data_IF_872494153602
#
_entry.id   IF_872494153602
#
_cell.length_a   1.000
_cell.length_b   1.000
_cell.length_c   1.000
_cell.angle_alpha   90.00
_cell.angle_beta   90.00
_cell.angle_gamma   90.00
#
_symmetry.space_group_name_H-M   'P 1'
#
loop_
_entity.id
_entity.type
_entity.pdbx_description
1 polymer ?
#
# COMPACT_ATOMS: atom_id res chain seq x y z
N UNK A 1 -15.43 17.64 45.36
CA UNK A 1 -15.39 16.25 44.86
C UNK A 1 -13.88 16.22 44.05
N UNK A 2 -13.23 15.92 44.92
CA UNK A 2 -11.78 15.20 44.67
C UNK A 2 -12.29 13.97 43.91
N UNK A 3 -11.04 14.16 43.13
CA UNK A 3 -10.56 12.61 42.58
C UNK A 3 -9.42 12.40 42.42
N UNK A 4 -9.01 11.22 42.90
CA UNK A 4 -7.75 10.72 43.36
C UNK A 4 -6.94 10.47 41.72
N UNK A 5 -5.72 10.42 42.27
CA UNK A 5 -4.61 9.99 41.27
C UNK A 5 -4.25 8.73 41.75
N UNK A 6 -4.25 7.48 41.26
CA UNK A 6 -3.94 6.02 41.38
C UNK A 6 -2.56 5.69 40.24
N UNK A 7 -1.08 5.57 40.70
CA UNK A 7 0.28 5.51 40.70
C UNK A 7 0.02 3.75 40.27
N UNK A 8 0.44 3.37 39.35
CA UNK A 8 0.81 1.86 39.30
C UNK A 8 1.91 1.93 38.69
N UNK A 9 3.31 1.68 39.65
CA UNK A 9 4.36 0.96 39.32
C UNK A 9 4.59 -0.25 39.46
N UNK A 10 5.32 -1.30 38.83
CA UNK A 10 5.38 -2.59 38.96
C UNK A 10 5.99 -3.13 37.33
N UNK A 11 7.23 -3.24 36.92
CA UNK A 11 8.03 -4.30 37.76
C UNK A 11 8.36 -5.16 36.64
N UNK A 12 9.65 -5.77 36.42
CA UNK A 12 10.14 -6.90 35.05
C UNK A 12 9.73 -7.99 35.24
N UNK A 13 9.43 -8.76 34.23
CA UNK A 13 10.76 -9.79 33.48
C UNK A 13 10.18 -10.63 32.63
N UNK A 14 11.35 -10.96 31.86
CA UNK A 14 11.36 -12.48 30.84
C UNK A 14 11.20 -12.51 29.53
N UNK A 15 12.33 -12.06 28.89
CA UNK A 15 12.58 -12.78 27.92
C UNK A 15 11.67 -14.01 27.06
N UNK A 16 11.27 -13.95 26.36
CA UNK A 16 10.76 -14.88 25.32
C UNK A 16 11.61 -15.04 23.81
N UNK A 17 13.06 -15.41 23.75
CA UNK A 17 13.16 -15.91 22.57
C UNK A 17 13.14 -17.28 21.80
N UNK A 18 12.23 -17.15 20.50
CA UNK A 18 11.75 -18.05 19.92
C UNK A 18 12.78 -19.03 19.45
N UNK A 19 12.66 -20.31 19.10
CA UNK A 19 13.43 -21.34 18.74
C UNK A 19 14.17 -21.32 17.25
N UNK A 20 15.92 -21.47 17.49
CA UNK A 20 16.19 -21.78 16.55
C UNK A 20 16.10 -22.89 15.66
N UNK A 21 15.89 -23.11 14.68
CA UNK A 21 15.88 -24.24 13.71
C UNK A 21 17.11 -24.46 13.01
N UNK A 22 17.83 -25.32 13.03
CA UNK A 22 18.97 -25.87 12.17
C UNK A 22 18.41 -26.50 10.69
N UNK A 23 19.38 -26.09 10.07
CA UNK A 23 20.03 -26.87 8.60
C UNK A 23 19.05 -27.23 7.72
N UNK A 24 18.75 -26.89 6.42
CA UNK A 24 18.21 -27.13 5.11
C UNK A 24 19.42 -27.42 4.36
N UNK A 25 19.86 -28.22 3.68
CA UNK A 25 20.96 -28.78 2.81
C UNK A 25 20.90 -28.58 1.47
N UNK A 26 21.55 -27.81 0.92
CA UNK A 26 20.99 -27.39 -0.36
C UNK A 26 21.91 -27.95 -1.34
N UNK A 27 21.04 -28.68 -2.21
CA UNK A 27 21.87 -29.57 -3.61
C UNK A 27 21.78 -28.67 -4.66
N UNK A 28 22.96 -28.41 -5.48
CA UNK A 28 23.54 -27.52 -5.99
C UNK A 28 23.22 -28.37 -7.93
N UNK A 29 22.14 -27.69 -8.78
CA UNK A 29 21.83 -28.04 -10.04
C UNK A 29 22.77 -27.24 -10.86
N UNK A 30 23.89 -28.55 -11.46
CA UNK A 30 24.82 -27.94 -12.03
C UNK A 30 24.06 -27.37 -13.81
N UNK A 31 24.33 -26.34 -14.41
CA UNK A 31 23.96 -25.75 -15.42
C UNK A 31 24.59 -26.18 -16.66
N UNK A 32 23.74 -27.40 -17.25
CA UNK A 32 24.01 -27.97 -18.92
C UNK A 32 22.91 -27.18 -19.56
N UNK A 33 23.63 -26.84 -20.93
CA UNK A 33 22.86 -26.07 -21.71
C UNK A 33 22.42 -27.37 -22.80
N UNK A 34 20.93 -27.19 -23.28
CA UNK A 34 20.47 -28.08 -24.45
C UNK A 34 19.16 -27.07 -24.45
N UNK A 35 19.25 -26.17 -25.51
CA UNK A 35 17.97 -25.64 -26.21
C UNK A 35 17.24 -26.55 -27.16
N UNK A 36 16.37 -27.74 -26.86
CA UNK A 36 14.90 -27.59 -27.76
C UNK A 36 14.18 -26.97 -26.97
N UNK A 37 13.12 -26.59 -28.23
CA UNK A 37 11.66 -26.23 -27.89
C UNK A 37 10.82 -27.22 -28.27
N UNK A 38 10.32 -28.33 -26.90
CA UNK A 38 9.05 -29.51 -27.56
C UNK A 38 8.00 -28.31 -26.58
N UNK A 39 6.75 -28.74 -27.65
CA UNK A 39 5.47 -27.99 -27.20
C UNK A 39 5.11 -29.06 -26.07
N UNK A 40 5.46 -28.91 -24.88
CA UNK A 40 5.26 -29.91 -23.70
C UNK A 40 3.85 -29.38 -23.34
N UNK A 41 2.58 -30.35 -23.36
CA UNK A 41 1.86 -31.19 -22.67
C UNK A 41 2.16 -31.41 -21.63
N UNK A 42 1.98 -30.25 -20.60
CA UNK A 42 2.36 -31.08 -19.03
C UNK A 42 1.26 -31.66 -18.18
N UNK A 43 1.68 -32.91 -17.62
CA UNK A 43 0.86 -33.84 -17.12
C UNK A 43 0.23 -32.41 -15.54
N UNK A 44 -1.25 -32.28 -15.52
CA UNK A 44 -1.99 -31.59 -14.15
C UNK A 44 -0.96 -31.79 -12.89
N UNK A 45 -0.52 -32.79 -12.74
CA UNK A 45 0.33 -33.38 -11.80
C UNK A 45 1.59 -32.48 -11.64
N UNK A 46 2.25 -32.37 -12.68
CA UNK A 46 4.11 -31.47 -12.68
C UNK A 46 3.08 -30.29 -12.60
N UNK A 47 2.59 -29.33 -12.97
CA UNK A 47 2.25 -28.11 -12.76
C UNK A 47 1.68 -27.74 -11.33
N UNK A 48 1.22 -28.90 -10.90
CA UNK A 48 1.07 -28.37 -9.40
C UNK A 48 2.36 -28.33 -8.61
N UNK A 49 3.23 -29.41 -8.98
CA UNK A 49 4.26 -29.24 -8.81
C UNK A 49 5.60 -28.04 -8.53
N UNK A 50 5.18 -28.19 -10.33
CA UNK A 50 6.02 -26.55 -10.53
C UNK A 50 5.21 -25.21 -10.00
N UNK A 51 4.43 -25.03 -9.64
CA UNK A 51 3.77 -23.82 -9.26
C UNK A 51 4.20 -24.26 -6.88
N UNK A 52 4.17 -25.31 -6.81
CA UNK A 52 4.55 -25.29 -5.52
C UNK A 52 5.92 -25.35 -5.20
N UNK A 53 6.50 -25.26 -5.82
CA UNK A 53 8.42 -25.35 -5.85
C UNK A 53 8.14 -23.63 -5.98
N UNK A 54 7.89 -22.87 -7.21
CA UNK A 54 7.71 -21.22 -7.40
C UNK A 54 6.79 -20.62 -5.91
N UNK A 55 6.10 -20.85 -5.31
CA UNK A 55 5.65 -20.81 -4.18
C UNK A 55 6.62 -20.58 -3.30
N UNK A 56 7.07 -21.93 -2.75
CA UNK A 56 7.90 -22.11 -1.89
C UNK A 56 9.38 -21.13 -2.34
N UNK A 57 9.71 -20.72 -2.88
CA UNK A 57 11.50 -19.73 -3.64
C UNK A 57 10.62 -18.35 -3.26
N UNK A 58 9.21 -18.00 -4.05
CA UNK A 58 8.49 -16.58 -3.60
C UNK A 58 8.66 -16.33 -2.00
N UNK A 59 8.01 -17.24 -1.59
CA UNK A 59 8.34 -17.36 0.25
C UNK A 59 9.68 -17.24 1.15
N UNK A 60 10.55 -18.07 0.35
CA UNK A 60 11.75 -17.80 1.21
C UNK A 60 12.30 -16.18 0.99
N UNK A 61 11.87 -15.47 -0.56
CA UNK A 61 12.35 -14.49 -1.18
C UNK A 61 11.68 -13.01 -0.26
N UNK A 62 10.66 -13.33 0.30
CA UNK A 62 10.41 -12.56 1.01
C UNK A 62 9.79 -11.94 2.29
N UNK A 63 9.99 -13.82 3.19
CA UNK A 63 10.18 -13.97 4.42
C UNK A 63 11.76 -14.26 5.21
N UNK A 64 12.39 -14.84 4.58
CA UNK A 64 13.79 -14.95 5.27
C UNK A 64 14.47 -14.10 5.19
N UNK A 65 15.11 -13.65 6.41
CA UNK A 65 16.30 -12.07 6.22
C UNK A 65 17.58 -12.35 5.16
N UNK A 66 18.49 -13.11 5.47
CA UNK A 66 19.20 -13.47 5.03
C UNK A 66 19.40 -14.22 3.18
N UNK A 67 18.23 -13.80 2.57
CA UNK A 67 17.90 -13.81 1.55
C UNK A 67 18.81 -13.13 -0.06
N UNK A 68 19.63 -13.83 -0.58
CA UNK A 68 20.73 -12.65 -1.69
C UNK A 68 19.85 -12.11 -2.30
N UNK A 69 20.44 -10.87 -2.13
CA UNK A 69 19.84 -10.20 -2.89
C UNK A 69 20.02 -10.14 -4.23
N UNK A 70 21.12 -10.34 -5.13
CA UNK A 70 21.84 -10.86 -5.96
C UNK A 70 20.88 -11.65 -6.62
N UNK A 71 20.30 -12.49 -6.29
CA UNK A 71 19.57 -13.93 -6.64
C UNK A 71 18.50 -13.40 -7.00
N UNK A 72 17.70 -12.13 -6.18
CA UNK A 72 16.10 -12.36 -6.55
C UNK A 72 15.81 -11.89 -7.79
N UNK A 73 16.62 -11.40 -9.15
CA UNK A 73 15.99 -10.98 -10.52
C UNK A 73 16.64 -12.80 -11.43
N UNK A 74 17.51 -13.17 -11.28
CA UNK A 74 17.24 -14.18 -11.87
C UNK A 74 17.07 -15.55 -11.57
N UNK A 75 16.41 -15.64 -10.24
CA UNK A 75 14.95 -16.35 -9.75
C UNK A 75 13.47 -16.41 -10.06
N UNK A 76 13.64 -15.10 -10.01
CA UNK A 76 12.31 -14.68 -10.25
C UNK A 76 11.97 -14.72 -11.89
N UNK A 77 13.11 -14.64 -12.75
CA UNK A 77 13.25 -14.64 -14.38
C UNK A 77 12.78 -16.55 -14.39
N UNK A 78 13.51 -17.13 -13.48
CA UNK A 78 13.67 -18.57 -13.60
C UNK A 78 12.07 -19.19 -13.50
N UNK A 79 11.47 -18.19 -12.71
CA UNK A 79 9.79 -18.69 -11.81
C UNK A 79 9.27 -18.24 -13.08
N UNK A 80 9.55 -17.08 -13.58
CA UNK A 80 8.58 -16.52 -14.76
C UNK A 80 8.27 -17.23 -16.22
N UNK A 81 9.80 -18.17 -16.35
CA UNK A 81 10.13 -18.93 -17.65
C UNK A 81 9.53 -20.66 -17.02
N UNK A 82 9.14 -20.87 -15.96
CA UNK A 82 8.48 -22.09 -15.88
C UNK A 82 7.14 -22.45 -16.02
N UNK A 83 6.57 -21.03 -15.52
CA UNK A 83 4.61 -20.97 -15.44
C UNK A 83 4.44 -19.61 -16.43
N UNK A 84 2.76 -20.10 -17.80
CA UNK A 84 2.83 -19.07 -18.18
C UNK A 84 2.46 -18.11 -17.45
N UNK A 85 2.58 -16.57 -17.97
CA UNK A 85 2.67 -15.25 -17.43
C UNK A 85 1.39 -15.25 -16.90
N UNK A 86 0.52 -15.39 -17.09
CA UNK A 86 -0.54 -15.36 -16.64
C UNK A 86 -0.91 -15.97 -15.29
N UNK A 87 -0.66 -17.14 -15.39
CA UNK A 87 -0.28 -17.92 -14.21
C UNK A 87 0.71 -17.65 -13.11
N UNK A 88 1.77 -17.01 -13.59
CA UNK A 88 2.61 -16.66 -12.62
C UNK A 88 2.27 -15.26 -11.80
N UNK A 89 1.67 -14.24 -12.96
CA UNK A 89 1.29 -12.87 -12.59
C UNK A 89 0.02 -13.30 -11.17
N UNK A 90 -0.80 -14.17 -11.34
CA UNK A 90 -1.93 -14.87 -10.33
C UNK A 90 -1.20 -15.16 -9.31
N UNK A 91 -0.13 -15.70 -9.18
CA UNK A 91 0.23 -16.56 -7.86
C UNK A 91 0.97 -15.04 -6.67
N UNK A 92 1.36 -14.27 -7.85
CA UNK A 92 1.70 -12.88 -7.10
C UNK A 92 0.69 -12.21 -6.22
N UNK A 93 -0.22 -12.38 -6.96
CA UNK A 93 -1.58 -11.27 -6.28
C UNK A 93 -2.51 -12.13 -5.52
N UNK A 94 -2.36 -13.62 -5.61
CA UNK A 94 -3.22 -14.61 -4.71
C UNK A 94 -2.15 -14.64 -3.09
N UNK A 95 -3.17 -14.89 -2.06
CA UNK A 95 -3.03 -14.40 -0.91
C UNK A 95 -2.60 -15.96 0.06
N UNK A 96 -0.87 -16.23 -0.76
CA UNK A 96 -0.66 -17.79 -0.95
C UNK A 96 0.29 -18.22 0.12
N UNK A 97 0.75 -16.65 0.91
CA UNK A 97 1.73 -16.87 1.90
C UNK A 97 0.98 -16.61 3.20
N UNK A 98 0.65 -17.19 4.47
CA UNK A 98 -0.02 -16.89 5.61
C UNK A 98 -0.96 -15.54 5.71
N UNK A 99 -2.00 -16.10 4.50
CA UNK A 99 -2.89 -15.21 4.33
C UNK A 99 -2.93 -14.00 3.49
N UNK A 100 -1.67 -13.80 2.85
CA UNK A 100 -1.54 -12.47 2.10
C UNK A 100 -0.73 -12.92 0.97
N UNK A 101 -1.19 -11.97 0.19
CA UNK A 101 0.16 -12.04 -1.24
C UNK A 101 1.70 -11.77 -0.62
N UNK A 102 2.49 -12.17 -1.35
CA UNK A 102 3.62 -11.82 -1.72
C UNK A 102 4.09 -10.51 -1.59
N UNK A 103 3.34 -9.81 -2.44
CA UNK A 103 3.76 -7.86 -2.05
C UNK A 103 3.55 -7.58 -0.75
N UNK A 104 1.94 -8.03 0.04
CA UNK A 104 2.14 -7.66 1.22
C UNK A 104 3.44 -8.13 2.14
N UNK A 105 3.92 -9.18 2.17
CA UNK A 105 5.03 -9.32 2.91
C UNK A 105 6.39 -8.90 2.30
N UNK A 106 6.71 -8.67 1.11
CA UNK A 106 7.92 -7.72 0.84
C UNK A 106 7.97 -6.17 1.30
N UNK A 107 6.79 -5.55 1.65
CA UNK A 107 6.23 -4.57 1.83
C UNK A 107 6.47 -4.47 3.31
N UNK A 108 6.25 -5.30 4.44
CA UNK A 108 5.98 -5.80 5.81
C UNK A 108 7.37 -5.82 6.23
N UNK A 109 8.39 -6.85 5.17
CA UNK A 109 9.41 -7.13 5.81
C UNK A 109 10.48 -5.92 5.00
N UNK A 110 9.87 -4.64 4.48
CA UNK A 110 10.86 -3.84 4.41
C UNK A 110 11.66 -4.36 2.99
N UNK A 111 11.56 -4.74 1.66
CA UNK A 111 12.30 -5.44 0.90
C UNK A 111 12.29 -4.55 -0.52
N UNK A 112 12.49 -3.53 -0.69
CA UNK A 112 12.19 -2.81 -2.11
C UNK A 112 12.27 -3.46 -3.24
N UNK A 113 13.43 -4.55 -2.78
CA UNK A 113 14.29 -5.03 -4.38
C UNK A 113 13.59 -5.88 -5.21
N UNK A 114 13.10 -6.88 -3.68
CA UNK A 114 12.17 -8.04 -3.90
C UNK A 114 11.08 -7.56 -4.23
N UNK A 115 10.16 -6.11 -3.83
CA UNK A 115 8.85 -5.60 -4.02
C UNK A 115 9.06 -5.16 -5.89
N UNK A 116 9.95 -3.90 -5.76
CA UNK A 116 10.12 -4.00 -7.40
C UNK A 116 10.61 -4.90 -8.26
N UNK A 117 11.06 -5.85 -8.21
CA UNK A 117 11.09 -7.26 -9.27
C UNK A 117 9.61 -7.64 -9.32
N UNK A 118 9.38 -7.76 -7.91
CA UNK A 118 7.34 -8.84 -8.46
C UNK A 118 6.82 -8.00 -9.10
N UNK A 119 7.12 -6.26 -8.74
CA UNK A 119 6.16 -5.47 -9.32
C UNK A 119 6.53 -5.52 -11.34
N UNK A 120 7.33 -5.94 -11.95
CA UNK A 120 7.87 -6.26 -13.53
C UNK A 120 6.92 -7.18 -13.73
N UNK A 121 6.22 -8.26 -13.11
CA UNK A 121 5.32 -9.34 -13.71
C UNK A 121 4.10 -9.28 -13.16
N UNK A 122 3.97 -8.17 -12.60
CA UNK A 122 1.80 -7.86 -12.14
C UNK A 122 1.63 -6.67 -13.01
N UNK A 123 0.84 -7.62 -14.23
CA UNK A 123 -0.16 -6.48 -15.19
C UNK A 123 -1.25 -7.42 -15.22
N UNK A 124 -2.95 -6.95 -15.06
CA UNK A 124 -2.96 -6.01 -14.46
C UNK A 124 -3.64 -6.24 -12.53
N UNK A 125 -3.38 -5.42 -12.14
CA UNK A 125 -3.54 -5.08 -10.44
C UNK A 125 -5.03 -6.10 -10.35
N UNK A 126 -5.07 -7.37 -9.60
CA UNK A 126 -6.47 -7.32 -9.22
C UNK A 126 -6.95 -6.82 -7.80
N UNK A 127 -8.05 -7.01 -7.36
CA UNK A 127 -8.67 -5.87 -6.19
C UNK A 127 -7.75 -5.99 -4.89
N UNK A 128 -8.00 -7.53 -4.74
CA UNK A 128 -7.68 -7.81 -3.74
C UNK A 128 -6.45 -7.66 -2.99
N UNK A 129 -5.39 -8.13 -4.40
CA UNK A 129 -3.76 -7.82 -3.87
C UNK A 129 -3.36 -6.40 -3.88
N UNK A 130 -4.32 -5.21 -4.14
CA UNK A 130 -4.07 -4.04 -3.86
C UNK A 130 -4.63 -3.84 -2.48
N UNK A 131 -5.48 -4.59 -2.41
CA UNK A 131 -6.11 -4.09 -0.83
C UNK A 131 -4.97 -4.57 0.35
N UNK A 132 -4.39 -6.41 -0.21
CA UNK A 132 -3.57 -6.22 0.70
C UNK A 132 -1.94 -5.11 0.91
N UNK A 133 -2.01 -4.69 -0.74
CA UNK A 133 -0.30 -3.97 -0.70
C UNK A 133 -1.00 -2.57 0.55
N UNK A 134 -2.30 -2.06 0.04
CA UNK A 134 -2.53 -1.00 1.42
C UNK A 134 -2.75 -1.26 2.46
N UNK A 135 -2.90 -2.39 3.10
CA UNK A 135 -3.09 -3.07 4.44
C UNK A 135 -1.72 -2.98 4.67
N UNK A 136 -0.43 -3.23 4.32
CA UNK A 136 0.62 -3.73 4.18
C UNK A 136 1.42 -2.29 4.58
N UNK A 137 1.27 -0.95 3.52
CA UNK A 137 2.04 0.15 3.99
C UNK A 137 1.13 1.07 5.01
N UNK A 138 -0.15 0.26 5.93
CA UNK A 138 -1.32 1.00 7.05
C UNK A 138 -0.08 0.09 8.03
N UNK A 139 0.21 -1.03 8.02
CA UNK A 139 0.94 -2.01 8.92
C UNK A 139 2.37 -1.07 9.48
N UNK A 140 2.99 -1.02 8.45
CA UNK A 140 4.23 -0.33 8.69
C UNK A 140 4.56 1.37 8.64
N UNK A 141 3.32 1.93 8.62
CA UNK A 141 2.70 3.53 8.43
C UNK A 141 4.18 4.35 7.16
N UNK A 142 4.12 3.78 6.57
CA UNK A 142 4.69 4.21 5.22
C UNK A 142 4.00 4.89 4.28
N UNK A 143 3.78 5.89 4.45
CA UNK A 143 2.86 6.85 3.40
C UNK A 143 3.59 7.25 1.87
N UNK A 144 4.59 7.69 1.93
CA UNK A 144 5.40 7.33 0.99
C UNK A 144 5.60 6.43 0.01
N UNK A 145 5.58 5.61 0.62
CA UNK A 145 5.29 4.23 -0.23
C UNK A 145 3.98 4.12 -0.90
N UNK A 146 2.97 3.90 0.10
CA UNK A 146 1.66 4.21 -0.24
C UNK A 146 1.31 5.14 -1.44
N UNK A 147 1.69 6.28 -1.24
CA UNK A 147 1.39 7.06 -2.32
C UNK A 147 2.22 7.08 -3.57
N UNK A 148 3.28 6.32 -3.79
CA UNK A 148 3.93 6.02 -5.22
C UNK A 148 3.20 4.74 -5.32
N UNK A 149 2.50 3.92 -4.68
CA UNK A 149 2.36 3.02 -5.10
C UNK A 149 0.99 3.30 -5.45
N UNK A 150 0.13 3.99 -5.06
CA UNK A 150 -1.69 4.42 -5.63
C UNK A 150 -1.17 5.17 -6.98
N UNK A 151 -0.06 6.60 -7.06
CA UNK A 151 0.33 7.15 -8.38
C UNK A 151 0.62 5.91 -9.55
N UNK A 152 0.91 4.52 -8.88
CA UNK A 152 1.71 3.63 -10.36
C UNK A 152 0.26 3.17 -10.39
N UNK A 153 -0.60 2.45 -9.68
CA UNK A 153 -1.66 2.16 -9.87
C UNK A 153 -2.74 2.71 -10.69
N UNK A 154 -3.02 1.50 -11.80
CA UNK A 154 -4.01 2.25 -13.32
C UNK A 154 -5.30 2.63 -12.58
N UNK A 155 -5.71 2.45 -10.92
CA UNK A 155 -6.80 2.71 -10.33
C UNK A 155 -7.26 3.96 -10.02
N UNK A 156 -6.34 4.84 -10.34
CA UNK A 156 -6.88 6.55 -10.31
C UNK A 156 -7.84 6.27 -11.38
N UNK A 157 -8.88 6.97 -11.27
CA UNK A 157 -10.88 7.33 -12.02
C UNK A 157 -9.77 7.22 -13.71
N UNK A 158 -9.90 6.86 -14.21
CA UNK A 158 -9.65 7.06 -15.36
C UNK A 158 -9.50 8.26 -16.13
N UNK A 159 -10.63 9.19 -15.74
CA UNK A 159 -10.37 10.28 -15.73
C UNK A 159 -9.35 11.60 -14.82
N UNK A 160 -9.83 10.85 -13.48
CA UNK A 160 -8.26 11.76 -12.73
C UNK A 160 -7.27 11.34 -13.24
N UNK A 161 -6.58 10.34 -13.63
CA UNK A 161 -5.41 9.82 -14.40
C UNK A 161 -5.05 10.63 -15.42
N UNK A 162 -6.23 11.13 -16.26
CA UNK A 162 -5.80 11.96 -17.69
C UNK A 162 -5.97 13.31 -17.23
N UNK A 163 -6.32 13.69 -16.36
CA UNK A 163 -6.32 15.21 -15.90
C UNK A 163 -4.99 15.47 -15.18
N UNK A 164 -4.62 14.77 -14.27
CA UNK A 164 -3.05 14.71 -13.93
C UNK A 164 -2.18 14.46 -15.09
N UNK A 165 -2.29 13.51 -15.73
CA UNK A 165 -1.57 14.09 -17.13
C UNK A 165 -1.67 14.98 -17.81
N UNK A 166 -2.74 15.57 -18.23
CA UNK A 166 -3.04 16.40 -18.83
C UNK A 166 -2.37 17.53 -18.35
N UNK A 167 -2.16 17.66 -16.83
CA UNK A 167 -2.37 19.34 -16.21
C UNK A 167 -0.56 19.33 -15.78
N UNK A 168 -0.10 18.02 -16.09
CA UNK A 168 1.81 17.56 -15.84
C UNK A 168 1.77 18.18 -14.24
N UNK A 169 1.12 18.06 -13.42
CA UNK A 169 1.84 18.14 -12.02
C UNK A 169 0.77 17.17 -10.79
N UNK A 170 1.32 16.18 -10.31
CA UNK A 170 1.06 15.67 -9.03
C UNK A 170 0.33 15.95 -8.16
N UNK A 171 -0.45 15.45 -7.46
CA UNK A 171 -0.99 15.97 -6.04
C UNK A 171 0.36 15.92 -5.10
N UNK A 172 0.52 16.91 -4.48
CA UNK A 172 1.56 16.75 -3.24
C UNK A 172 1.15 16.14 -1.70
N UNK A 173 1.45 14.88 -1.22
CA UNK A 173 0.73 15.10 0.49
C UNK A 173 2.02 14.26 1.02
N UNK A 174 2.01 15.35 2.46
CA UNK A 174 3.18 15.21 3.38
C UNK A 174 2.28 14.52 4.71
N UNK A 175 2.99 14.04 5.24
CA UNK A 175 2.09 13.52 6.43
C UNK A 175 3.56 13.72 7.31
N UNK A 176 2.72 14.60 8.73
CA UNK A 176 3.87 14.83 10.15
C UNK A 176 2.96 14.44 10.90
N UNK A 177 3.99 13.55 12.03
CA UNK A 177 3.42 12.80 13.40
C UNK A 177 3.85 13.86 14.44
N UNK A 178 2.59 14.32 15.57
CA UNK A 178 2.50 14.97 16.56
C UNK A 178 3.46 14.77 17.55
N UNK A 179 3.71 15.70 18.42
CA UNK A 179 4.54 15.46 19.69
C UNK A 179 3.29 14.55 20.73
N UNK A 180 2.12 14.91 20.67
CA UNK A 180 1.42 13.64 21.22
C UNK A 180 0.93 12.52 20.40
N UNK A 181 0.84 11.15 21.18
CA UNK A 181 0.29 10.35 20.75
C UNK A 181 -0.99 10.58 19.79
N UNK A 182 -1.43 9.98 19.14
CA UNK A 182 -2.48 10.30 18.26
C UNK A 182 -3.12 11.42 17.56
N UNK A 183 -1.71 11.97 17.61
CA UNK A 183 -1.96 13.80 16.68
C UNK A 183 -0.87 13.54 15.20
N UNK A 184 -1.68 14.06 14.67
CA UNK A 184 -1.15 14.23 13.09
C UNK A 184 -1.07 15.33 12.15
N UNK A 185 -0.66 15.86 11.32
CA UNK A 185 -0.67 16.87 10.54
C UNK A 185 -0.47 16.64 9.30
N UNK A 186 -1.26 16.17 7.84
CA UNK A 186 -1.40 16.07 6.60
C UNK A 186 -1.73 17.57 5.82
N UNK A 187 0.35 17.82 5.30
CA UNK A 187 -0.19 19.14 4.16
C UNK A 187 -0.40 18.13 2.80
N UNK A 188 -1.22 19.06 2.15
CA UNK A 188 -1.91 18.70 0.78
C UNK A 188 -1.62 19.65 -0.24
N UNK A 189 -0.90 19.81 -1.18
CA UNK A 189 -0.86 20.67 -2.44
C UNK A 189 -1.61 20.21 -3.31
N UNK A 190 -3.08 20.78 -3.87
CA UNK A 190 -3.85 20.04 -4.86
C UNK A 190 -3.38 21.12 -5.92
N UNK A 191 -3.08 20.21 -7.12
CA UNK A 191 -2.80 21.02 -8.06
C UNK A 191 -3.58 21.90 -8.95
N UNK A 192 -4.17 22.87 -9.28
CA UNK A 192 -5.40 23.34 -10.13
C UNK A 192 -6.57 22.93 -9.00
N UNK A 193 -6.66 22.98 -8.17
CA UNK A 193 -7.61 22.79 -7.56
C UNK A 193 -9.23 22.90 -7.94
N UNK A 194 -9.33 24.33 -8.16
CA UNK A 194 -10.42 24.49 -8.80
C UNK A 194 -11.04 23.98 -10.07
N UNK A 195 -10.33 24.01 -11.29
CA UNK A 195 -10.12 23.50 -12.57
C UNK A 195 -10.80 21.80 -12.33
N UNK A 196 -10.23 21.01 -11.32
CA UNK A 196 -10.20 20.00 -11.26
C UNK A 196 -11.45 19.32 -10.52
N UNK A 197 -11.76 20.49 -9.59
CA UNK A 197 -12.75 19.57 -8.83
C UNK A 197 -14.52 20.12 -9.47
N UNK A 198 -14.33 21.48 -11.14
CA UNK A 198 -14.99 21.91 -11.42
C UNK A 198 -15.47 20.70 -12.34
N UNK A 199 -14.53 20.31 -12.69
CA UNK A 199 -15.02 19.02 -14.29
C UNK A 199 -15.00 17.52 -13.52
N UNK A 200 -14.08 17.55 -12.44
CA UNK A 200 -14.63 15.85 -11.59
C UNK A 200 -15.51 16.01 -10.92
N UNK A 201 -15.88 16.94 -10.57
CA UNK A 201 -16.74 17.01 -9.83
C UNK A 201 -16.55 16.63 -7.98
N UNK A 202 -15.47 15.72 -7.56
CA UNK A 202 -15.64 15.11 -7.01
C UNK A 202 -13.70 14.82 -6.90
N UNK A 203 -13.04 14.88 -5.78
CA UNK A 203 -11.92 14.85 -5.38
C UNK A 203 -11.42 13.90 -4.13
N UNK A 204 -10.46 12.66 -4.59
CA UNK A 204 -10.21 12.15 -3.32
C UNK A 204 -9.23 11.77 -2.88
N UNK A 205 -8.77 12.33 -1.64
CA UNK A 205 -7.03 12.03 -1.83
C UNK A 205 -7.17 10.84 -0.35
N UNK A 206 -6.10 9.85 -0.28
CA UNK A 206 -5.93 9.34 0.73
C UNK A 206 -3.89 9.29 1.38
N UNK A 207 -3.73 9.01 2.89
CA UNK A 207 -2.86 9.21 3.03
C UNK A 207 -2.85 8.31 4.22
N UNK A 208 -1.79 7.98 5.01
CA UNK A 208 -1.59 7.55 6.31
C UNK A 208 -1.00 7.62 7.02
N UNK A 209 -1.59 8.02 8.13
CA UNK A 209 -1.04 8.41 9.64
C UNK A 209 -1.94 7.56 10.74
N UNK A 210 -0.93 7.42 11.57
CA UNK A 210 -0.88 6.76 12.87
C UNK A 210 -1.46 5.32 12.32
N UNK A 211 -1.13 4.56 11.96
CA UNK A 211 -0.92 2.89 11.22
C UNK A 211 -2.50 2.97 10.69
N UNK A 212 -3.23 3.95 10.18
CA UNK A 212 -4.32 4.23 9.40
C UNK A 212 -4.87 4.74 8.13
N UNK A 213 -5.80 4.30 7.57
CA UNK A 213 -5.69 4.92 5.79
C UNK A 213 -7.05 6.07 6.36
N UNK A 214 -6.46 7.61 6.55
CA UNK A 214 -7.21 8.37 6.03
C UNK A 214 -7.55 9.15 4.51
N UNK A 215 -8.90 8.89 4.53
CA UNK A 215 -9.08 9.77 3.32
C UNK A 215 -9.96 11.06 3.22
N UNK A 216 -9.31 11.97 2.23
CA UNK A 216 -10.48 13.55 2.38
C UNK A 216 -10.70 13.68 1.23
N UNK A 217 -12.10 13.90 0.99
CA UNK A 217 -12.92 13.73 -0.11
C UNK A 217 -13.49 15.14 -0.31
N UNK A 218 -12.99 15.81 -1.36
CA UNK A 218 -14.07 17.42 -1.92
C UNK A 218 -14.67 16.93 -2.76
N UNK A 219 -15.91 17.33 -2.79
CA UNK A 219 -17.12 17.72 -3.49
C UNK A 219 -18.24 18.39 -3.54
N UNK A 220 -18.27 18.59 -5.21
CA UNK A 220 -19.44 20.17 -5.40
C UNK A 220 -21.08 19.78 -5.09
N UNK A 221 -21.06 20.46 -3.94
CA UNK A 221 -22.81 20.81 -3.28
C UNK A 221 -23.55 21.24 -4.71
N UNK A 222 -24.81 21.13 -4.24
CA UNK A 222 -25.96 21.97 -5.28
C UNK A 222 -25.57 23.51 -5.39
N UNK A 223 -25.27 24.43 -4.82
CA UNK A 223 -24.79 25.55 -4.78
C UNK A 223 -23.76 25.94 -4.96
N UNK A 224 -22.96 25.38 -5.49
CA UNK A 224 -21.67 25.49 -6.74
C UNK A 224 -20.97 25.60 -5.57
N UNK A 225 -20.69 25.76 -4.15
CA UNK A 225 -19.45 25.58 -3.07
C UNK A 225 -19.49 23.99 -2.99
N UNK A 226 -17.75 23.89 -2.81
CA UNK A 226 -17.50 22.48 -2.52
C UNK A 226 -17.70 22.08 -1.21
N UNK A 227 -17.90 21.16 -0.82
CA UNK A 227 -17.43 20.50 0.56
C UNK A 227 -16.41 19.81 0.73
N UNK A 228 -15.54 19.58 1.88
CA UNK A 228 -14.73 18.55 2.57
C UNK A 228 -14.89 17.93 3.15
N UNK A 229 -15.09 16.57 3.28
CA UNK A 229 -14.78 15.95 4.04
C UNK A 229 -13.90 14.65 4.86
N UNK A 230 -13.79 13.84 5.75
CA UNK A 230 -12.63 13.38 6.17
C UNK A 230 -13.43 12.28 6.46
N UNK A 231 -12.85 11.17 6.27
CA UNK A 231 -13.36 9.68 6.83
C UNK A 231 -11.90 8.61 6.89
N UNK A 232 -12.07 7.35 7.37
CA UNK A 232 -11.53 6.57 7.69
C UNK A 232 -11.58 5.09 6.27
N UNK A 233 -10.50 4.56 5.79
CA UNK A 233 -10.78 3.62 4.73
C UNK A 233 -11.62 2.59 4.75
N UNK A 234 -11.41 1.73 4.28
CA UNK A 234 -12.33 0.62 4.59
C UNK A 234 -10.61 -0.36 4.92
N UNK A 235 -11.28 -0.96 6.03
CA UNK A 235 -9.75 -2.12 6.95
C UNK A 235 -9.64 -1.16 7.37
N UNK A 236 -9.36 0.43 8.01
CA UNK A 236 -8.21 1.22 8.67
C UNK A 236 -9.28 0.88 9.99
N UNK A 237 -8.89 0.82 11.36
CA UNK A 237 -9.28 0.60 12.50
C UNK A 237 -9.61 1.51 12.99
N UNK A 238 -10.94 1.81 13.90
CA UNK A 238 -12.20 2.26 13.44
C UNK A 238 -11.16 3.73 14.97
N UNK A 239 -10.94 4.81 14.91
CA UNK A 239 -10.55 6.14 15.77
C UNK A 239 -11.77 6.99 15.62
N UNK A 240 -11.77 8.03 16.66
CA UNK A 240 -12.41 9.08 16.89
C UNK A 240 -11.27 10.15 16.45
N UNK A 241 -12.05 11.14 15.64
CA UNK A 241 -11.23 12.02 14.65
C UNK A 241 -11.78 13.83 15.08
N UNK A 242 -10.80 14.40 15.41
CA UNK A 242 -11.26 15.95 15.74
C UNK A 242 -10.02 16.81 14.80
N UNK A 243 -10.62 16.45 13.38
CA UNK A 243 -10.02 17.70 12.68
C UNK A 243 -10.17 18.84 12.40
N UNK A 244 -8.66 19.77 12.17
CA UNK A 244 -8.95 21.10 11.99
C UNK A 244 -8.58 20.94 10.71
N UNK A 245 -9.11 21.16 9.33
CA UNK A 245 -8.65 21.43 8.30
C UNK A 245 -8.40 23.29 7.86
N UNK A 246 -7.21 23.73 7.60
CA UNK A 246 -6.63 24.90 6.94
C UNK A 246 -6.60 24.84 5.47
N UNK A 247 -7.55 25.57 4.84
CA UNK A 247 -7.36 25.70 3.64
C UNK A 247 -6.80 27.12 3.07
N UNK A 248 -5.19 26.58 2.83
CA UNK A 248 -4.35 28.00 2.04
C UNK A 248 -4.77 28.47 0.73
N UNK A 249 -4.83 29.46 0.43
CA UNK A 249 -5.04 30.07 -1.15
C UNK A 249 -4.06 30.99 -1.67
N UNK A 250 -3.42 30.59 -2.59
CA UNK A 250 -2.54 32.03 -3.05
C UNK A 250 -3.39 32.60 -4.05
N UNK A 251 -3.69 33.64 -4.04
CA UNK A 251 -4.00 34.87 -4.98
C UNK A 251 -3.32 35.29 -6.01
N UNK A 252 -3.35 35.54 -7.56
CA UNK A 252 -2.23 36.20 -8.24
C UNK A 252 -1.27 36.99 -7.77
N UNK A 253 -1.64 37.98 -6.67
CA UNK A 253 -1.11 38.60 -6.08
C UNK A 253 -0.20 38.34 -4.66
N UNK A 254 -0.13 36.99 -4.64
CA UNK A 254 0.49 35.79 -3.61
C UNK A 254 0.12 36.33 -2.03
N UNK A 255 -0.90 36.75 -2.02
CA UNK A 255 -1.54 37.16 -0.69
C UNK A 255 -2.03 35.37 -0.43
N UNK A 256 -1.94 34.67 0.76
CA UNK A 256 -2.24 33.80 1.38
C UNK A 256 -3.85 34.25 1.74
N UNK A 257 -4.48 33.69 1.54
CA UNK A 257 -5.89 33.58 2.46
C UNK A 257 -5.82 32.15 3.63
N UNK A 258 -5.55 32.24 4.46
CA UNK A 258 -5.99 30.82 5.16
C UNK A 258 -7.53 30.91 5.69
N UNK A 259 -8.61 29.81 5.68
CA UNK A 259 -9.33 30.15 6.63
C UNK A 259 -9.48 28.48 7.03
N UNK A 260 -10.08 28.22 8.24
CA UNK A 260 -9.71 27.01 8.94
C UNK A 260 -11.99 26.64 9.17
N UNK A 261 -12.03 25.40 9.10
CA UNK A 261 -13.04 24.52 9.38
C UNK A 261 -12.84 23.53 10.25
N UNK A 262 -13.52 23.37 10.92
CA UNK A 262 -13.65 22.49 12.31
C UNK A 262 -14.65 20.98 11.08
N UNK A 263 -13.73 19.85 11.35
CA UNK A 263 -14.30 19.18 10.21
C UNK A 263 -14.82 17.78 11.82
N UNK A 264 -16.02 18.02 11.92
CA UNK A 264 -16.53 16.49 12.86
C UNK A 264 -16.81 15.62 11.90
N UNK A 265 -16.90 14.66 13.06
CA UNK A 265 -17.19 13.45 12.16
C UNK A 265 -18.61 13.24 11.94
N UNK A 266 -18.80 13.61 10.53
CA UNK A 266 -19.94 13.45 9.64
C UNK A 266 -19.87 11.75 9.48
N UNK A 267 -21.27 11.13 10.56
CA UNK A 267 -21.81 9.71 10.63
C UNK A 267 -21.58 9.16 9.30
N UNK A 268 -19.85 8.53 8.56
CA UNK A 268 -20.20 7.58 7.42
C UNK A 268 -20.20 6.29 8.08
N UNK A 269 -21.19 5.62 7.53
CA UNK A 269 -21.75 4.56 7.67
C UNK A 269 -20.99 4.23 6.40
N UNK A 270 -20.15 3.17 6.75
CA UNK A 270 -19.40 2.46 5.69
C UNK A 270 -19.76 2.32 4.39
N UNK A 271 -19.65 2.29 3.42
CA UNK A 271 -19.87 2.53 1.76
C UNK A 271 -20.15 1.12 1.64
N UNK A 272 -21.31 1.10 1.88
CA UNK A 272 -22.60 -0.59 0.79
C UNK A 272 -21.97 -0.69 -0.17
N UNK A 273 -20.81 -1.58 -0.19
CA UNK A 273 -20.27 -1.94 -1.60
C UNK A 273 -21.09 -1.12 -3.05
#
# INVERSE_FOLDING_TARGET
MDTEFELFDDDKSDVNAPPSYHAVSMSSISADSVQCKPSFVFSRAQTKQIRTTVLSLIRGMVITPDFILSSVGPTLDACATSLPAAEFSDILQESNIEGHTPLYWAIVNKRPEVLSALYKFITPYKHDSFQDVRLACMVTNDHTLFTRLSLTSARLHKMERTLNLSLGCPDEIQVYEGDTENQFTAKMQITMFQTRIRVVQKLRMEFIAQGRIWGLLFRVGDDTRWEASIYLAKHSLPARLKALLTVEAQNKQHQVLKKEFQLDEGYFLAPSE
#
